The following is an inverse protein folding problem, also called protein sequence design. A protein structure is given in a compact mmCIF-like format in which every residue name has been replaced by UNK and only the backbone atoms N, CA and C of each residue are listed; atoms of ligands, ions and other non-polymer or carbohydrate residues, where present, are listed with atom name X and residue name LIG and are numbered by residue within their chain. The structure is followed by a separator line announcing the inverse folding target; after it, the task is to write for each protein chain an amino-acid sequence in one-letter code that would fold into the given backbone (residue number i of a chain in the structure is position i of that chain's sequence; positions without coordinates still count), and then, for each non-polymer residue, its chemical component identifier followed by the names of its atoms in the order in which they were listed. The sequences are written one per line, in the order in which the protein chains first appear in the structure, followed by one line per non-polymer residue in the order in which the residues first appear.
data_IF_310937233074
#
_entry.id   IF_310937233074
#
_cell.length_a   1.000
_cell.length_b   1.000
_cell.length_c   1.000
_cell.angle_alpha   90.00
_cell.angle_beta   90.00
_cell.angle_gamma   90.00
#
_symmetry.space_group_name_H-M   'P 1'
#
loop_
_entity.id
_entity.type
_entity.pdbx_description
1 polymer ?
#
# COMPACT_ATOMS: atom_id res chain seq x y z
N UNK A 1 -55.43 18.22 70.23
CA UNK A 1 -56.29 18.33 68.59
C UNK A 1 -54.98 18.59 68.01
N UNK A 2 -54.13 19.74 68.37
CA UNK A 2 -52.82 20.13 67.96
C UNK A 2 -51.61 19.17 67.13
N UNK A 3 -51.48 17.90 67.86
CA UNK A 3 -50.55 16.83 67.80
C UNK A 3 -50.96 16.03 66.42
N UNK A 4 -52.44 15.88 66.47
CA UNK A 4 -52.80 15.18 65.06
C UNK A 4 -52.31 15.91 63.78
N UNK A 5 -52.60 16.73 63.76
CA UNK A 5 -52.51 18.00 62.28
C UNK A 5 -50.98 17.80 61.73
N UNK A 6 -50.03 18.14 63.17
CA UNK A 6 -48.71 17.80 62.44
C UNK A 6 -47.96 16.55 62.30
N UNK A 7 -48.48 15.42 62.63
CA UNK A 7 -48.20 13.97 62.62
C UNK A 7 -48.87 13.95 60.67
N UNK A 8 -49.64 14.71 60.30
CA UNK A 8 -50.69 14.00 59.02
C UNK A 8 -49.53 15.23 58.16
N UNK A 9 -48.97 16.57 58.51
CA UNK A 9 -48.17 17.42 57.38
C UNK A 9 -47.07 16.34 56.91
N UNK A 10 -46.27 15.99 57.76
CA UNK A 10 -44.97 15.59 58.02
C UNK A 10 -44.58 14.71 56.34
N UNK A 11 -45.85 13.29 56.28
CA UNK A 11 -45.89 12.86 55.31
C UNK A 11 -45.77 13.59 53.97
N UNK A 12 -46.69 14.31 53.85
CA UNK A 12 -47.25 14.91 52.48
C UNK A 12 -45.72 16.06 52.19
N UNK A 13 -44.97 16.78 53.31
CA UNK A 13 -43.63 17.52 53.04
C UNK A 13 -42.63 16.48 52.85
N UNK A 14 -42.30 15.21 52.89
CA UNK A 14 -41.74 14.04 52.52
C UNK A 14 -42.13 13.53 51.08
N UNK A 15 -43.08 13.68 50.90
CA UNK A 15 -43.58 13.44 49.23
C UNK A 15 -43.00 14.05 48.70
N UNK A 16 -43.28 15.43 49.26
CA UNK A 16 -43.43 16.62 47.74
C UNK A 16 -41.73 16.28 48.05
N UNK A 17 -40.81 16.66 48.99
CA UNK A 17 -39.42 16.47 48.28
C UNK A 17 -38.89 15.23 47.89
N UNK A 18 -39.46 14.17 48.17
CA UNK A 18 -39.07 12.87 47.26
C UNK A 18 -39.33 13.50 45.62
N UNK A 19 -40.70 14.08 45.54
CA UNK A 19 -40.87 14.19 44.15
C UNK A 19 -40.05 14.80 43.57
N UNK A 20 -39.81 16.49 43.91
CA UNK A 20 -39.09 17.16 43.71
C UNK A 20 -37.42 16.39 43.60
N UNK A 21 -37.14 15.88 44.76
CA UNK A 21 -35.93 15.16 44.32
C UNK A 21 -35.57 14.28 42.64
N UNK A 22 -36.62 13.31 43.34
CA UNK A 22 -36.87 12.21 41.94
C UNK A 22 -36.91 13.30 40.44
N UNK A 23 -37.47 14.11 40.32
CA UNK A 23 -37.55 15.12 39.14
C UNK A 23 -36.00 15.80 38.71
N UNK A 24 -35.15 15.92 39.66
CA UNK A 24 -34.28 16.84 39.74
C UNK A 24 -32.78 15.65 39.21
N UNK A 25 -33.08 14.43 39.67
CA UNK A 25 -32.68 13.08 39.41
C UNK A 25 -32.90 12.57 37.64
N UNK A 26 -34.04 12.81 37.65
CA UNK A 26 -34.22 12.24 36.25
C UNK A 26 -33.88 13.43 35.31
N UNK A 27 -34.03 14.59 35.48
CA UNK A 27 -32.86 15.48 34.86
C UNK A 27 -31.23 15.09 34.38
N UNK A 28 -30.99 14.84 35.93
CA UNK A 28 -29.16 14.56 35.32
C UNK A 28 -29.06 13.35 34.96
N UNK A 29 -30.06 12.20 35.03
CA UNK A 29 -29.57 11.11 34.27
C UNK A 29 -29.57 11.36 32.57
N UNK A 30 -31.00 12.60 32.48
CA UNK A 30 -31.46 12.88 30.93
C UNK A 30 -30.42 13.48 30.49
N UNK A 31 -29.51 14.49 31.15
CA UNK A 31 -28.19 15.26 31.11
C UNK A 31 -27.42 14.30 30.59
N UNK A 32 -27.37 13.61 31.31
CA UNK A 32 -25.66 12.43 30.93
C UNK A 32 -26.17 11.40 30.49
N UNK A 33 -27.07 11.23 29.92
CA UNK A 33 -27.69 10.13 28.94
C UNK A 33 -26.71 10.99 26.75
N UNK A 34 -27.64 12.15 27.28
CA UNK A 34 -27.39 12.97 26.50
C UNK A 34 -26.07 13.41 25.88
N UNK A 35 -25.26 13.86 26.77
CA UNK A 35 -24.07 13.67 26.34
C UNK A 35 -22.85 12.59 26.57
N UNK A 36 -23.21 11.62 26.80
CA UNK A 36 -22.77 10.39 26.24
C UNK A 36 -23.23 9.80 25.07
N UNK A 37 -24.80 9.97 24.70
CA UNK A 37 -25.40 9.78 23.24
C UNK A 37 -24.32 10.08 22.50
N UNK A 38 -23.84 11.52 22.73
CA UNK A 38 -23.20 12.98 21.81
C UNK A 38 -22.07 12.05 21.63
N UNK A 39 -21.39 11.68 22.76
CA UNK A 39 -20.08 11.49 22.57
C UNK A 39 -19.50 10.11 21.89
N UNK A 40 -20.79 9.19 21.85
CA UNK A 40 -20.77 7.64 21.10
C UNK A 40 -20.99 8.00 19.97
N UNK A 41 -21.99 8.95 19.71
CA UNK A 41 -22.55 9.64 18.18
C UNK A 41 -20.63 10.20 17.50
N UNK A 42 -20.34 10.97 18.16
CA UNK A 42 -18.64 11.49 17.83
C UNK A 42 -18.07 10.59 17.75
N UNK A 43 -17.79 9.63 18.34
CA UNK A 43 -16.41 8.31 18.21
C UNK A 43 -17.64 7.43 17.16
N UNK A 44 -18.18 7.01 16.69
CA UNK A 44 -18.75 6.55 15.79
C UNK A 44 -18.44 6.96 14.56
N UNK A 45 -18.88 8.66 14.56
CA UNK A 45 -18.37 9.13 13.30
C UNK A 45 -17.10 9.67 12.64
N UNK A 46 -16.09 9.91 13.52
CA UNK A 46 -14.67 9.82 13.78
C UNK A 46 -14.03 8.31 13.42
N UNK A 47 -14.52 7.22 13.73
CA UNK A 47 -14.04 5.83 13.27
C UNK A 47 -14.41 5.37 11.76
N UNK A 48 -15.38 5.98 11.70
CA UNK A 48 -16.06 5.77 10.57
C UNK A 48 -15.48 6.22 9.10
N UNK A 49 -15.21 7.79 9.77
CA UNK A 49 -14.45 8.94 8.42
C UNK A 49 -12.96 7.95 8.21
N UNK A 50 -12.65 7.55 9.62
CA UNK A 50 -11.18 6.72 9.53
C UNK A 50 -11.03 5.17 8.88
N UNK A 51 -12.07 4.64 8.92
CA UNK A 51 -11.95 3.47 8.51
C UNK A 51 -12.20 3.81 6.82
N UNK A 52 -13.13 5.09 6.20
CA UNK A 52 -12.74 5.32 5.36
C UNK A 52 -11.54 6.17 4.25
N UNK A 53 -10.94 6.83 5.50
CA UNK A 53 -9.46 7.61 4.67
C UNK A 53 -8.55 5.78 4.83
N UNK A 54 -8.67 5.01 5.28
CA UNK A 54 -7.87 3.66 5.25
C UNK A 54 -8.14 3.18 4.46
N UNK A 55 -9.61 2.74 3.98
CA UNK A 55 -9.70 2.14 2.81
C UNK A 55 -9.39 2.81 1.16
N UNK A 56 -9.63 4.01 1.37
CA UNK A 56 -9.56 4.98 0.37
C UNK A 56 -7.30 4.74 -0.01
N UNK A 57 -7.19 5.12 1.27
CA UNK A 57 -5.33 4.71 1.01
C UNK A 57 -5.48 3.41 1.00
N UNK A 58 -6.01 2.12 1.28
CA UNK A 58 -5.24 0.98 0.94
C UNK A 58 -6.11 0.78 -0.86
N UNK A 59 -7.02 1.36 -1.27
CA UNK A 59 -7.72 1.37 -2.29
C UNK A 59 -6.36 1.69 -3.90
N UNK A 60 -5.60 3.13 -3.42
CA UNK A 60 -4.89 3.37 -3.71
C UNK A 60 -3.81 3.00 -4.01
N UNK A 61 -3.11 3.06 -2.84
CA UNK A 61 -1.88 1.70 -2.60
C UNK A 61 -1.73 0.24 -3.67
N UNK A 62 -2.82 -0.35 -3.69
CA UNK A 62 -3.35 -1.77 -4.10
C UNK A 62 -3.05 -1.34 -6.00
N UNK A 63 -3.94 -0.63 -6.39
CA UNK A 63 -3.74 -0.25 -7.60
C UNK A 63 -2.03 0.43 -7.96
N UNK A 64 -1.29 0.82 -6.84
CA UNK A 64 -0.27 1.51 -7.62
C UNK A 64 0.78 -0.07 -7.58
N UNK A 65 0.35 -0.93 -6.49
CA UNK A 65 1.48 -1.61 -6.53
C UNK A 65 1.26 -2.64 -7.67
N UNK A 66 0.05 -2.61 -8.03
CA UNK A 66 -0.58 -3.82 -9.69
C UNK A 66 0.03 -3.61 -10.37
N UNK A 67 -0.10 -1.94 -10.37
CA UNK A 67 0.84 -0.76 -11.79
C UNK A 67 2.77 -1.36 -11.61
N UNK A 68 3.08 -1.40 -10.65
CA UNK A 68 4.84 -1.44 -10.27
C UNK A 68 5.02 -3.27 -10.64
N UNK A 69 3.65 -4.32 -10.14
CA UNK A 69 3.88 -5.54 -10.34
C UNK A 69 4.09 -5.86 -11.82
N UNK A 70 3.09 -5.11 -12.64
CA UNK A 70 3.04 -5.39 -13.97
C UNK A 70 4.60 -5.16 -14.90
N UNK A 71 5.03 -3.67 -14.47
CA UNK A 71 5.98 -3.53 -15.20
C UNK A 71 6.95 -3.56 -14.93
N UNK A 72 7.49 -4.52 -13.16
CA UNK A 72 8.30 -5.55 -12.93
C UNK A 72 8.47 -6.60 -13.64
N UNK A 73 7.16 -7.22 -13.98
CA UNK A 73 7.31 -8.72 -14.10
C UNK A 73 7.82 -8.08 -16.25
N UNK A 74 6.99 -6.76 -16.58
CA UNK A 74 7.71 -7.12 -18.15
C UNK A 74 8.88 -6.16 -17.99
N UNK A 75 9.64 -6.03 -17.37
CA UNK A 75 11.10 -6.04 -17.11
C UNK A 75 11.95 -7.48 -16.99
N UNK A 76 11.20 -8.06 -16.13
CA UNK A 76 11.88 -9.68 -15.71
C UNK A 76 11.83 -10.23 -17.16
N UNK A 77 10.29 -10.37 -18.28
CA UNK A 77 10.58 -10.78 -19.40
C UNK A 77 11.62 -10.45 -20.48
N UNK A 78 11.95 -9.04 -20.60
CA UNK A 78 12.61 -8.20 -21.16
C UNK A 78 14.09 -8.74 -20.72
N UNK A 79 14.64 -8.96 -19.54
CA UNK A 79 15.88 -9.66 -19.21
C UNK A 79 15.87 -10.80 -19.71
N UNK A 80 15.24 -11.64 -19.13
CA UNK A 80 14.96 -12.85 -19.84
C UNK A 80 15.14 -13.42 -21.82
N UNK A 81 14.61 -12.28 -22.36
CA UNK A 81 14.51 -12.51 -23.62
C UNK A 81 15.99 -12.19 -23.96
N UNK A 82 16.98 -11.02 -23.62
CA UNK A 82 18.04 -10.84 -24.08
C UNK A 82 19.34 -12.13 -23.74
N UNK A 83 18.74 -12.99 -22.95
CA UNK A 83 19.64 -14.13 -22.72
C UNK A 83 18.90 -15.44 -23.27
N UNK A 84 17.81 -15.28 -24.47
CA UNK A 84 17.20 -15.91 -25.17
C UNK A 84 18.15 -16.51 -26.15
N UNK A 85 18.84 -17.90 -26.33
CA UNK A 85 19.70 -17.80 -27.70
C UNK A 85 18.69 -18.66 -28.56
N UNK A 86 17.79 -19.40 -28.10
CA UNK A 86 16.58 -20.35 -28.95
C UNK A 86 15.28 -19.78 -29.01
N UNK A 87 15.48 -18.84 -30.48
CA UNK A 87 14.58 -18.25 -30.81
C UNK A 87 14.77 -18.69 -32.44
N UNK A 88 12.94 -18.25 -32.91
CA UNK A 88 12.61 -18.54 -34.15
C UNK A 88 13.68 -17.68 -35.06
N UNK A 89 14.39 -17.62 -35.72
CA UNK A 89 15.74 -17.26 -36.33
C UNK A 89 14.63 -16.12 -37.58
N UNK A 90 14.56 -14.96 -37.55
CA UNK A 90 14.25 -14.29 -38.56
C UNK A 90 15.48 -14.36 -39.80
N UNK A 91 15.41 -15.31 -40.98
CA UNK A 91 17.16 -15.41 -42.00
C UNK A 91 17.21 -13.51 -42.62
N UNK A 92 16.07 -12.62 -42.38
CA UNK A 92 16.22 -11.38 -43.05
C UNK A 92 17.21 -10.93 -41.81
N UNK A 93 17.21 -10.79 -40.97
CA UNK A 93 18.03 -10.19 -39.66
C UNK A 93 19.25 -10.64 -39.27
N UNK A 94 20.28 -9.87 -39.65
CA UNK A 94 21.39 -10.47 -38.51
C UNK A 94 21.36 -10.17 -37.32
N UNK A 95 22.35 -10.96 -36.65
CA UNK A 95 22.79 -11.44 -35.15
C UNK A 95 22.27 -9.45 -34.37
N UNK A 96 23.39 -8.33 -35.09
CA UNK A 96 23.20 -7.67 -34.09
C UNK A 96 22.13 -6.56 -33.93
N UNK A 97 21.25 -6.35 -35.20
CA UNK A 97 20.19 -6.30 -35.05
C UNK A 97 18.98 -7.04 -34.37
N UNK A 98 18.97 -8.33 -34.02
CA UNK A 98 18.43 -8.75 -33.08
C UNK A 98 19.08 -8.68 -31.41
N UNK A 99 20.15 -8.45 -31.38
CA UNK A 99 20.66 -7.97 -30.54
C UNK A 99 20.15 -6.37 -29.86
N UNK A 100 20.17 -5.80 -31.06
CA UNK A 100 19.90 -4.34 -30.42
C UNK A 100 18.54 -4.10 -30.36
N UNK A 101 17.13 -5.23 -31.07
CA UNK A 101 16.01 -5.01 -30.83
C UNK A 101 15.21 -5.44 -29.49
N UNK A 102 16.24 -6.51 -28.59
CA UNK A 102 15.77 -6.93 -27.46
C UNK A 102 16.52 -5.86 -26.62
N UNK A 103 17.51 -5.26 -27.00
CA UNK A 103 18.04 -4.50 -25.92
C UNK A 103 17.23 -3.01 -25.81
N UNK A 104 16.82 -2.74 -27.06
CA UNK A 104 15.85 -1.25 -27.45
C UNK A 104 14.41 -2.11 -26.20
N UNK A 105 14.02 -3.21 -26.37
CA UNK A 105 12.91 -3.53 -25.51
C UNK A 105 13.08 -3.31 -24.62
N UNK A 106 14.33 -3.73 -23.92
CA UNK A 106 14.53 -3.97 -22.37
C UNK A 106 14.91 -2.53 -22.01
N UNK A 107 15.57 -1.48 -22.61
CA UNK A 107 15.41 0.08 -22.01
C UNK A 107 14.04 0.79 -22.27
N UNK A 108 13.09 0.44 -23.10
CA UNK A 108 11.76 0.57 -23.03
C UNK A 108 11.19 0.22 -21.95
N UNK A 109 11.13 -0.86 -21.00
CA UNK A 109 10.99 -1.15 -20.21
C UNK A 109 11.27 -0.86 -18.69
N UNK A 110 12.68 -0.81 -18.93
CA UNK A 110 13.35 -0.26 -17.61
C UNK A 110 12.68 1.21 -17.60
N UNK A 111 12.73 2.04 -18.67
CA UNK A 111 12.15 3.44 -18.30
C UNK A 111 10.60 3.64 -17.74
N UNK A 112 9.70 2.30 -18.52
CA UNK A 112 8.37 2.00 -18.06
C UNK A 112 8.40 2.23 -16.32
N UNK A 113 9.31 0.66 -16.37
CA UNK A 113 9.49 0.78 -14.34
C UNK A 113 9.89 2.13 -14.00
N UNK A 114 11.05 2.87 -14.43
CA UNK A 114 10.97 3.92 -13.12
C UNK A 114 10.52 5.18 -13.39
N UNK A 115 9.62 5.61 -14.34
CA UNK A 115 8.58 6.33 -14.33
C UNK A 115 7.27 6.31 -13.61
N UNK A 116 7.02 4.36 -13.52
CA UNK A 116 5.83 3.86 -12.35
C UNK A 116 6.87 3.98 -10.86
N UNK A 117 7.63 4.00 -10.88
CA UNK A 117 8.50 4.39 -9.13
C UNK A 117 8.39 5.45 -8.95
N UNK A 118 8.75 6.01 -9.65
CA UNK A 118 8.95 7.79 -9.56
C UNK A 118 8.02 8.81 -9.61
N UNK A 119 6.59 8.38 -10.73
CA UNK A 119 5.34 8.93 -10.48
C UNK A 119 4.58 8.92 -8.86
N UNK A 120 5.00 7.46 -8.32
CA UNK A 120 3.84 7.23 -7.45
C UNK A 120 4.77 7.00 -6.14
N UNK A 121 6.29 7.41 -6.49
CA UNK A 121 7.07 7.47 -5.02
C UNK A 121 6.89 8.11 -3.61
N UNK A 122 5.53 9.07 -3.54
CA UNK A 122 5.80 8.90 -2.08
C UNK A 122 4.13 8.43 -1.58
N UNK A 123 3.63 7.19 -2.41
CA UNK A 123 2.84 6.28 -2.01
C UNK A 123 3.09 4.70 -2.33
N UNK A 124 4.57 4.79 -2.35
CA UNK A 124 5.03 4.10 -1.62
C UNK A 124 5.79 3.48 0.04
N UNK A 125 5.28 1.85 -0.07
CA UNK A 125 6.04 1.77 1.44
C UNK A 125 7.49 1.86 1.62
N UNK A 126 7.99 2.21 2.86
CA UNK A 126 9.85 1.90 2.30
C UNK A 126 10.09 0.89 2.05
N UNK A 127 9.70 -0.10 2.32
CA UNK A 127 10.29 -1.58 1.79
C UNK A 127 10.27 -1.89 0.43
N UNK A 128 9.20 -1.68 0.06
CA UNK A 128 9.01 -1.56 -1.55
C UNK A 128 9.77 -0.53 -2.38
N UNK A 129 9.88 0.79 -2.31
CA UNK A 129 10.57 1.57 -2.45
C UNK A 129 11.90 1.21 -2.22
N UNK A 130 12.32 0.96 -1.29
CA UNK A 130 14.37 0.31 -1.52
C UNK A 130 14.53 -0.29 -2.19
N UNK A 131 13.63 -1.48 -2.72
CA UNK A 131 13.50 -2.42 -3.39
C UNK A 131 13.41 -2.09 -4.94
N UNK A 132 12.25 -1.39 -5.56
CA UNK A 132 12.35 -1.03 -6.80
C UNK A 132 13.86 -0.04 -7.05
N UNK A 133 13.94 0.72 -6.04
CA UNK A 133 14.76 1.85 -6.40
C UNK A 133 16.30 0.98 -6.65
N UNK A 134 16.32 -0.23 -5.95
CA UNK A 134 18.00 -1.17 -6.09
C UNK A 134 17.73 -1.85 -7.83
N UNK A 135 16.48 -2.15 -7.69
CA UNK A 135 16.48 -3.05 -9.18
C UNK A 135 16.87 -1.72 -10.49
N UNK A 136 16.79 -0.34 -10.14
CA UNK A 136 16.69 0.61 -10.61
C UNK A 136 18.29 0.96 -11.23
N UNK A 137 18.79 1.23 -10.26
CA UNK A 137 20.17 1.01 -9.92
C UNK A 137 21.03 -0.44 -10.61
N UNK A 138 20.64 -1.20 -10.21
CA UNK A 138 21.41 -2.53 -10.66
C UNK A 138 21.01 -2.58 -12.40
N UNK A 139 19.78 -2.20 -12.64
CA UNK A 139 19.57 -2.62 -14.40
C UNK A 139 20.34 -1.58 -15.29
N UNK A 140 20.27 -0.12 -14.84
CA UNK A 140 21.02 0.68 -14.92
C UNK A 140 22.48 0.31 -15.42
N UNK A 141 23.26 0.14 -14.20
CA UNK A 141 24.62 -0.40 -14.46
C UNK A 141 24.99 -1.76 -15.17
N UNK A 142 23.77 -2.20 -15.07
CA UNK A 142 23.93 -3.43 -15.41
C UNK A 142 23.71 -3.63 -17.09
N UNK A 143 22.96 -2.80 -17.81
CA UNK A 143 22.57 -2.73 -19.10
C UNK A 143 22.96 -1.83 -19.64
N UNK A 144 23.94 -0.60 -19.30
CA UNK A 144 24.62 0.35 -20.22
C UNK A 144 25.10 -0.58 -21.50
N UNK A 145 24.46 0.56 -22.81
CA UNK A 145 24.77 -0.56 -24.41
C UNK A 145 26.07 -0.74 -24.49
N UNK A 146 27.03 -0.04 -23.60
CA UNK A 146 28.36 -0.43 -23.93
C UNK A 146 28.83 -1.55 -23.27
N UNK A 147 28.22 -2.12 -22.32
CA UNK A 147 28.40 -3.03 -21.46
C UNK A 147 28.18 -4.37 -22.36
N UNK A 148 27.10 -4.50 -22.99
CA UNK A 148 26.24 -5.80 -23.86
C UNK A 148 27.02 -6.05 -25.41
N UNK A 149 27.00 -4.84 -25.87
CA UNK A 149 28.07 -5.07 -27.34
C UNK A 149 29.72 -4.91 -27.34
N UNK A 150 30.27 -5.48 -26.53
CA UNK A 150 31.94 -5.43 -26.34
C UNK A 150 32.69 -6.79 -25.52
N UNK A 151 32.52 -7.67 -26.25
CA UNK A 151 33.11 -9.03 -25.81
C UNK A 151 32.40 -10.27 -25.52
N UNK A 152 32.40 -11.30 -25.77
CA UNK A 152 30.96 -12.47 -26.14
C UNK A 152 31.36 -13.49 -25.44
N UNK A 153 32.73 -13.67 -24.51
CA UNK A 153 33.11 -14.85 -23.88
C UNK A 153 33.13 -14.99 -22.19
N UNK A 154 33.71 -13.54 -21.73
CA UNK A 154 34.15 -13.56 -20.53
C UNK A 154 32.94 -12.84 -19.69
N UNK A 155 32.24 -12.61 -20.48
CA UNK A 155 30.82 -11.60 -20.14
C UNK A 155 29.43 -12.36 -19.69
N UNK A 156 29.35 -13.29 -20.14
CA UNK A 156 28.42 -14.56 -20.14
C UNK A 156 27.95 -14.84 -18.70
N UNK A 157 28.93 -15.42 -18.01
CA UNK A 157 28.70 -15.73 -15.85
C UNK A 157 28.61 -14.16 -15.62
N UNK A 158 29.27 -13.27 -15.87
CA UNK A 158 28.97 -12.47 -14.88
C UNK A 158 27.87 -11.55 -15.61
N UNK A 159 27.14 -11.64 -16.62
CA UNK A 159 25.47 -11.54 -17.37
C UNK A 159 24.76 -12.36 -17.00
N UNK A 160 24.63 -13.85 -16.64
CA UNK A 160 23.94 -14.87 -15.78
C UNK A 160 23.93 -14.24 -14.37
N UNK A 161 24.99 -14.27 -13.23
CA UNK A 161 25.19 -13.70 -12.44
C UNK A 161 24.03 -12.80 -11.77
N UNK A 162 24.44 -11.44 -12.95
CA UNK A 162 23.14 -10.26 -13.16
C UNK A 162 21.90 -10.74 -12.84
N UNK A 163 22.29 -11.70 -14.41
CA UNK A 163 20.05 -11.63 -14.45
C UNK A 163 19.56 -12.53 -13.03
N UNK A 164 20.59 -13.13 -12.46
CA UNK A 164 19.74 -14.47 -11.60
C UNK A 164 19.51 -13.06 -10.01
N UNK A 165 20.49 -12.42 -9.71
CA UNK A 165 19.95 -10.83 -8.92
C UNK A 165 19.00 -9.92 -9.28
N UNK A 166 19.04 -9.62 -10.53
CA UNK A 166 17.59 -9.18 -11.06
C UNK A 166 15.96 -9.85 -10.66
N UNK A 167 16.29 -11.24 -11.03
CA UNK A 167 15.55 -12.26 -10.62
C UNK A 167 15.15 -12.45 -9.20
N UNK A 168 15.81 -12.36 -8.00
CA UNK A 168 16.20 -12.42 -6.72
C UNK A 168 15.11 -11.60 -6.28
N UNK A 169 15.73 -9.92 -6.95
CA UNK A 169 15.17 -8.58 -6.45
C UNK A 169 13.63 -8.64 -6.80
N UNK A 170 13.55 -8.82 -7.86
CA UNK A 170 11.93 -8.95 -8.47
C UNK A 170 11.25 -9.74 -7.56
N UNK A 171 11.71 -11.25 -7.25
CA UNK A 171 10.66 -11.86 -6.42
C UNK A 171 10.36 -11.14 -4.71
N UNK A 172 11.48 -10.59 -4.55
CA UNK A 172 11.93 -10.11 -3.39
C UNK A 172 10.67 -8.47 -3.15
N UNK A 173 10.67 -8.20 -4.59
CA UNK A 173 9.61 -7.16 -4.82
C UNK A 173 8.12 -7.94 -4.66
N UNK A 174 7.88 -9.00 -5.41
CA UNK A 174 6.48 -9.52 -5.23
C UNK A 174 6.27 -10.05 -3.84
N UNK A 175 7.70 -10.13 -2.88
CA UNK A 175 7.01 -10.93 -1.84
C UNK A 175 6.61 -9.82 -0.94
N UNK A 176 7.65 -8.72 -0.72
CA UNK A 176 6.76 -7.38 -0.21
C UNK A 176 5.63 -6.45 -0.63
N UNK A 177 5.10 -6.53 -1.81
CA UNK A 177 4.42 -6.18 -1.78
C UNK A 177 3.06 -7.06 -1.84
N UNK A 178 3.07 -8.93 -1.72
CA UNK A 178 2.13 -9.68 -0.99
C UNK A 178 1.79 -9.12 0.39
N UNK A 179 3.01 -9.04 1.06
CA UNK A 179 3.21 -8.96 2.43
C UNK A 179 2.60 -7.93 3.04
N UNK A 180 2.50 -6.88 2.21
CA UNK A 180 1.68 -5.30 2.08
C UNK A 180 0.30 -5.66 2.13
N UNK A 181 -0.54 -5.91 1.37
CA UNK A 181 -1.68 -6.31 0.78
C UNK A 181 -2.51 -7.46 1.56
N UNK A 182 -1.07 -8.07 2.13
CA UNK A 182 -2.04 -9.48 3.13
C UNK A 182 -2.85 -10.91 2.33
N UNK A 183 -2.24 -11.28 0.75
CA UNK A 183 -2.57 -11.55 -0.18
C UNK A 183 -1.17 -13.06 -0.12
#
# INVERSE_FOLDING_TARGET
MKQGILVAIIPVILAIISLIWNYFQQRLILKNKKESSKEIESIKTNLEKEKYIHQLKFDKEFEIYKGLWKEAAGLKLAVDDLFRFSEFVDPAKTSEERKKEKLTILIDRYNSFLETVEYNKPFYYQDIYEIADKILTFSYEGYSAEIILRDEQKKYEELEKRKAEIELLLDQLCKHIRDRIQI
#
